data_IF_772457464910
#
_entry.id   IF_772457464910
#
_cell.length_a   1.000
_cell.length_b   1.000
_cell.length_c   1.000
_cell.angle_alpha   90.00
_cell.angle_beta   90.00
_cell.angle_gamma   90.00
#
_symmetry.space_group_name_H-M   'P 1'
#
loop_
_entity.id
_entity.type
_entity.pdbx_description
1 polymer ?
#
# COMPACT_ATOMS: atom_id res chain seq x y z
N UNK A 1 -67.40 3.80 9.38
CA UNK A 1 -66.95 3.19 8.76
C UNK A 1 -65.62 4.16 7.68
N UNK A 2 -64.40 4.52 7.76
CA UNK A 2 -63.45 3.17 7.70
C UNK A 2 -62.22 3.58 8.58
N UNK A 3 -61.55 2.55 9.49
CA UNK A 3 -60.32 2.66 10.36
C UNK A 3 -58.92 2.23 9.00
N UNK A 4 -58.12 1.91 9.08
CA UNK A 4 -56.89 2.05 8.46
C UNK A 4 -55.79 2.78 8.17
N UNK A 5 -54.59 2.58 8.70
CA UNK A 5 -53.77 3.07 9.63
C UNK A 5 -52.38 3.83 9.98
N UNK A 6 -52.26 4.62 10.92
CA UNK A 6 -51.11 5.32 10.92
C UNK A 6 -49.59 5.09 11.10
N UNK A 7 -49.91 3.26 10.71
CA UNK A 7 -48.47 2.47 10.56
C UNK A 7 -47.57 2.59 9.59
N UNK A 8 -48.39 2.58 8.42
CA UNK A 8 -47.15 2.51 7.06
C UNK A 8 -46.54 3.61 6.88
N UNK A 9 -46.66 4.63 7.79
CA UNK A 9 -45.58 5.77 7.26
C UNK A 9 -43.87 5.36 8.29
N UNK A 10 -44.20 4.44 9.52
CA UNK A 10 -42.82 4.35 10.13
C UNK A 10 -42.43 2.81 8.95
N UNK A 11 -43.01 2.01 8.92
CA UNK A 11 -41.75 1.05 8.24
C UNK A 11 -40.76 1.20 7.06
N UNK A 12 -40.94 2.50 6.17
CA UNK A 12 -40.12 2.76 5.35
C UNK A 12 -38.91 3.62 5.55
N UNK A 13 -39.13 4.61 7.08
CA UNK A 13 -37.60 4.64 7.26
C UNK A 13 -36.53 4.00 7.88
N UNK A 14 -36.74 2.81 8.36
CA UNK A 14 -36.13 1.81 8.47
C UNK A 14 -35.32 0.70 7.50
N UNK A 15 -35.88 0.74 6.28
CA UNK A 15 -35.10 0.39 5.53
C UNK A 15 -33.89 1.28 4.56
N UNK A 16 -34.23 2.52 4.64
CA UNK A 16 -33.77 3.89 4.15
C UNK A 16 -32.30 3.92 4.50
N UNK A 17 -32.10 3.07 6.20
CA UNK A 17 -30.79 3.68 6.94
C UNK A 17 -29.65 2.22 6.59
N UNK A 18 -29.93 1.04 5.93
CA UNK A 18 -29.51 0.15 6.34
C UNK A 18 -28.21 0.04 4.55
N UNK A 19 -28.17 0.87 3.57
CA UNK A 19 -27.56 1.59 2.27
C UNK A 19 -26.99 2.57 2.48
N UNK A 20 -26.45 3.59 3.47
CA UNK A 20 -25.26 4.39 3.80
C UNK A 20 -23.89 3.72 4.05
N UNK A 21 -24.28 2.37 4.86
CA UNK A 21 -22.57 2.11 5.88
C UNK A 21 -22.25 1.35 4.52
N UNK A 22 -22.23 0.74 3.37
CA UNK A 22 -21.63 0.24 2.63
C UNK A 22 -21.18 0.65 1.61
N UNK A 23 -20.80 2.42 1.37
CA UNK A 23 -20.07 3.04 0.57
C UNK A 23 -18.81 3.42 1.39
N UNK A 24 -18.91 3.59 2.34
CA UNK A 24 -16.85 4.24 2.77
C UNK A 24 -16.02 3.52 3.31
N UNK A 25 -16.56 2.09 2.33
CA UNK A 25 -14.79 1.09 2.89
C UNK A 25 -14.82 0.97 1.24
N UNK A 26 -14.62 1.86 0.24
CA UNK A 26 -14.12 2.23 -0.98
C UNK A 26 -12.74 2.92 -0.82
N UNK A 27 -11.64 1.78 -0.14
CA UNK A 27 -10.30 2.79 0.45
C UNK A 27 -9.67 4.04 -0.78
N UNK A 28 -9.76 4.94 -0.02
CA UNK A 28 -8.73 6.02 -0.04
C UNK A 28 -7.58 5.56 0.63
N UNK A 29 -6.33 5.01 -1.10
CA UNK A 29 -5.24 5.11 -0.72
C UNK A 29 -4.32 4.66 0.78
N UNK A 30 -5.17 4.61 1.64
CA UNK A 30 -4.70 4.72 2.90
C UNK A 30 -4.17 3.20 4.00
N UNK A 31 -3.45 2.90 4.24
CA UNK A 31 -2.76 1.82 5.32
C UNK A 31 -4.14 1.21 5.47
N UNK A 32 -3.89 -0.36 4.71
CA UNK A 32 -5.23 -1.55 4.99
C UNK A 32 -4.36 -2.12 5.98
N UNK A 33 -5.16 -3.22 7.14
CA UNK A 33 -4.96 -4.40 7.36
C UNK A 33 -4.57 -4.93 7.13
N UNK A 34 -5.42 -5.56 5.90
CA UNK A 34 -4.16 -6.23 4.40
C UNK A 34 -2.89 -6.46 4.22
N UNK A 35 -2.34 -4.82 3.86
CA UNK A 35 -1.35 -4.56 4.10
C UNK A 35 -0.16 -4.66 4.89
N UNK A 36 -0.82 -4.30 6.42
CA UNK A 36 -0.32 -4.43 7.64
C UNK A 36 0.49 -6.14 7.86
N UNK A 37 -0.73 -6.98 7.49
CA UNK A 37 -0.54 -8.23 7.45
C UNK A 37 0.43 -8.70 6.51
N UNK A 38 0.94 -8.21 5.44
CA UNK A 38 1.97 -8.95 4.34
C UNK A 38 3.20 -8.36 4.83
N UNK A 39 3.06 -7.03 5.39
CA UNK A 39 4.64 -6.56 5.96
C UNK A 39 5.18 -7.71 6.87
N UNK A 40 3.72 -8.43 7.93
CA UNK A 40 4.92 -9.30 9.10
C UNK A 40 4.94 -10.64 8.25
N UNK A 41 4.64 -10.88 6.85
CA UNK A 41 5.16 -12.41 6.56
C UNK A 41 5.61 -11.71 4.91
N UNK A 42 6.30 -11.12 4.41
CA UNK A 42 6.69 -10.56 3.28
C UNK A 42 7.53 -11.81 2.43
N UNK A 43 7.10 -12.14 0.80
CA UNK A 43 7.17 -12.77 0.25
C UNK A 43 7.98 -12.74 -0.71
N UNK A 44 9.14 -13.74 -1.38
CA UNK A 44 9.58 -13.10 -2.89
C UNK A 44 8.18 -13.06 -3.90
N UNK A 45 8.66 -11.73 -4.57
CA UNK A 45 8.00 -11.28 -5.42
C UNK A 45 6.69 -10.32 -5.43
N UNK A 46 6.49 -10.17 -3.83
CA UNK A 46 5.99 -8.77 -3.52
C UNK A 46 6.73 -7.73 -4.04
N UNK A 47 5.60 -6.33 -4.38
CA UNK A 47 5.95 -5.25 -4.67
C UNK A 47 5.57 -4.56 -3.83
N UNK A 48 6.33 -3.23 -3.23
CA UNK A 48 6.05 -1.86 -2.61
C UNK A 48 5.93 -0.82 -2.91
N UNK A 49 5.43 0.30 -2.91
CA UNK A 49 5.50 1.55 -3.35
C UNK A 49 6.04 2.54 -1.82
N UNK A 50 7.11 3.29 -2.36
CA UNK A 50 7.97 3.41 -1.37
C UNK A 50 8.55 4.85 -1.64
N UNK A 51 9.20 5.39 -0.86
CA UNK A 51 10.09 6.72 -0.43
C UNK A 51 11.74 6.31 -0.80
N UNK A 52 12.03 6.13 -1.76
CA UNK A 52 13.39 5.38 -2.31
C UNK A 52 14.38 5.90 -1.17
N UNK A 53 14.12 7.69 -1.17
CA UNK A 53 15.59 8.24 -0.35
C UNK A 53 15.90 7.75 1.02
N UNK A 54 14.79 7.09 1.46
CA UNK A 54 14.89 6.28 2.92
C UNK A 54 15.30 5.17 2.73
N UNK A 55 15.72 4.30 1.53
CA UNK A 55 16.21 2.63 1.61
C UNK A 55 17.87 3.23 0.52
N UNK A 56 18.11 4.49 -0.23
CA UNK A 56 19.16 4.14 -0.81
C UNK A 56 20.22 4.40 0.40
N UNK A 57 21.45 3.37 0.33
CA UNK A 57 22.88 3.80 1.25
C UNK A 57 23.34 4.87 0.85
N UNK A 58 23.18 5.35 0.15
CA UNK A 58 23.51 6.79 -0.33
C UNK A 58 23.47 8.29 0.10
N UNK A 59 24.25 8.89 0.91
CA UNK A 59 23.77 10.03 2.19
C UNK A 59 23.55 11.12 1.25
N UNK A 60 21.99 11.14 0.60
CA UNK A 60 21.26 12.55 0.62
C UNK A 60 21.08 13.18 1.10
N UNK A 61 22.04 13.50 1.85
CA UNK A 61 22.01 15.23 2.93
C UNK A 61 21.36 15.98 1.72
N UNK A 62 21.08 15.88 0.74
CA UNK A 62 20.24 17.14 -0.25
C UNK A 62 19.77 16.76 -1.41
N UNK A 63 19.19 15.89 -1.89
CA UNK A 63 18.54 15.30 -2.97
C UNK A 63 16.72 15.22 -2.80
N UNK A 64 16.19 15.75 -3.60
CA UNK A 64 14.54 15.69 -3.36
C UNK A 64 14.27 14.42 -3.13
N UNK A 65 13.23 14.28 -2.16
CA UNK A 65 12.35 12.79 -1.74
C UNK A 65 12.21 12.28 -3.51
N UNK A 66 12.57 11.02 -3.55
CA UNK A 66 12.24 10.39 -4.71
C UNK A 66 11.39 9.07 -4.18
N UNK A 67 10.16 8.36 -5.11
CA UNK A 67 9.25 8.17 -4.71
C UNK A 67 9.49 6.69 -5.74
N UNK A 68 8.96 5.52 -6.09
CA UNK A 68 9.39 4.67 -6.67
C UNK A 68 8.75 3.37 -5.82
N UNK A 69 9.90 2.16 -6.84
CA UNK A 69 9.38 0.72 -6.23
C UNK A 69 9.94 -0.11 -5.78
N UNK A 70 9.75 -0.92 -4.77
CA UNK A 70 10.75 -1.99 -4.30
C UNK A 70 10.32 -3.07 -4.36
N UNK A 71 10.65 -4.44 -4.90
CA UNK A 71 11.00 -6.09 -5.16
C UNK A 71 11.49 -6.78 -4.31
N UNK A 72 10.51 -7.54 -3.54
CA UNK A 72 11.54 -8.62 -2.68
C UNK A 72 11.63 -9.79 -3.54
N UNK A 73 13.14 -10.07 -3.32
CA UNK A 73 13.63 -11.46 -4.72
C UNK A 73 14.62 -12.26 -3.37
N UNK A 74 14.71 -11.69 -1.98
CA UNK A 74 14.40 -13.09 -0.97
C UNK A 74 14.63 -12.91 0.21
N UNK A 75 14.12 -13.88 1.04
CA UNK A 75 13.26 -13.36 2.43
C UNK A 75 14.10 -15.32 3.06
N UNK A 76 15.17 -14.49 4.09
CA UNK A 76 15.92 -15.26 5.17
C UNK A 76 15.98 -15.67 6.45
N UNK A 77 15.30 -16.15 6.89
CA UNK A 77 15.47 -15.78 8.39
C UNK A 77 15.25 -14.66 9.19
N UNK A 78 14.16 -13.60 8.72
CA UNK A 78 13.75 -12.17 9.38
C UNK A 78 14.85 -11.44 8.41
N UNK A 79 15.52 -11.72 7.46
CA UNK A 79 15.78 -10.92 6.31
C UNK A 79 15.49 -10.90 5.09
N UNK A 80 14.81 -9.82 4.43
CA UNK A 80 13.97 -9.09 3.38
C UNK A 80 15.32 -8.77 2.35
N UNK A 81 15.60 -9.25 1.05
CA UNK A 81 16.74 -8.47 0.28
C UNK A 81 15.51 -7.92 -0.79
N UNK A 82 15.34 -6.55 -1.12
CA UNK A 82 14.77 -6.00 -2.21
C UNK A 82 15.70 -5.47 -3.23
N UNK A 83 15.52 -5.31 -4.06
CA UNK A 83 15.47 -4.34 -5.14
C UNK A 83 14.85 -3.79 -5.61
N UNK A 84 15.25 -1.78 -6.26
CA UNK A 84 14.63 -0.81 -6.50
C UNK A 84 14.02 -0.66 -8.24
N UNK A 85 13.37 0.12 -8.52
CA UNK A 85 12.81 0.64 -9.71
C UNK A 85 13.92 1.27 -10.56
N UNK A 86 14.29 1.02 -11.55
CA UNK A 86 15.64 1.84 -12.10
C UNK A 86 14.83 3.35 -12.27
N UNK A 87 13.84 3.64 -12.52
CA UNK A 87 13.05 4.50 -12.64
C UNK A 87 12.14 5.42 -11.20
N UNK A 88 12.50 6.58 -10.91
CA UNK A 88 12.35 6.91 -10.01
C UNK A 88 11.57 8.40 -10.12
N UNK A 89 10.77 9.12 -9.35
CA UNK A 89 9.29 10.05 -9.52
C UNK A 89 9.58 11.17 -8.02
N UNK A 90 9.41 12.24 -8.45
CA UNK A 90 9.20 12.77 -6.85
C UNK A 90 7.65 12.87 -6.97
N UNK A 91 6.95 12.40 -7.48
CA UNK A 91 5.64 11.67 -6.90
C UNK A 91 5.11 10.47 -6.46
N UNK A 92 4.69 10.88 -4.85
CA UNK A 92 4.21 9.27 -4.24
C UNK A 92 3.06 8.40 -5.59
N UNK A 93 2.02 9.56 -5.84
CA UNK A 93 1.01 9.01 -6.60
C UNK A 93 1.47 8.16 -7.93
N UNK A 94 2.84 8.75 -8.92
CA UNK A 94 3.20 8.06 -9.36
C UNK A 94 3.52 6.41 -9.25
N UNK A 95 3.93 6.10 -7.87
CA UNK A 95 4.83 4.94 -7.61
C UNK A 95 3.49 4.24 -7.33
N UNK A 96 2.42 4.94 -6.74
CA UNK A 96 0.86 4.31 -6.61
C UNK A 96 0.81 3.25 -8.11
N UNK A 97 0.36 4.67 -9.09
CA UNK A 97 0.02 4.06 -9.72
C UNK A 97 0.69 3.19 -10.83
N UNK A 98 1.61 2.83 -10.34
CA UNK A 98 2.88 1.95 -11.35
C UNK A 98 2.76 0.39 -10.77
N UNK A 99 2.28 0.60 -9.11
CA UNK A 99 2.09 -0.48 -8.19
C UNK A 99 1.00 -1.32 -8.99
N UNK A 100 -0.27 -0.33 -9.44
CA UNK A 100 -1.22 -0.62 -9.57
C UNK A 100 -1.36 -1.24 -11.06
N UNK A 101 -0.33 -0.85 -12.21
CA UNK A 101 -0.47 -1.12 -13.79
C UNK A 101 0.43 -2.13 -13.94
N UNK A 102 0.98 -2.44 -15.15
CA UNK A 102 1.49 -3.66 -15.74
C UNK A 102 2.88 -3.74 -15.02
N UNK A 103 3.11 -4.51 -13.78
CA UNK A 103 4.50 -4.89 -13.70
C UNK A 103 5.62 -5.25 -14.71
N UNK A 104 5.32 -5.77 -15.52
CA UNK A 104 6.10 -6.18 -16.21
C UNK A 104 6.94 -5.10 -17.70
N UNK A 105 6.20 -3.87 -17.69
CA UNK A 105 6.69 -2.77 -18.09
C UNK A 105 8.05 -1.91 -17.28
N UNK A 106 7.81 -3.03 -15.86
CA UNK A 106 9.06 -2.15 -14.54
C UNK A 106 10.22 -2.62 -14.83
N UNK A 107 10.97 -1.56 -14.80
CA UNK A 107 12.95 -2.23 -14.94
C UNK A 107 13.32 -1.93 -13.45
N UNK A 108 13.70 -3.30 -13.23
CA UNK A 108 14.52 -3.41 -11.60
C UNK A 108 15.94 -2.72 -11.70
N UNK A 109 16.12 -2.81 -11.13
CA UNK A 109 17.84 -2.32 -10.90
C UNK A 109 18.21 -3.90 -10.02
N UNK A 110 18.64 -5.01 -10.46
CA UNK A 110 19.11 -5.84 -9.86
C UNK A 110 20.26 -5.85 -9.51
N UNK A 111 21.34 -4.99 -9.76
CA UNK A 111 22.85 -4.54 -9.54
C UNK A 111 22.60 -4.17 -7.97
N UNK A 112 21.47 -3.33 -7.35
CA UNK A 112 21.79 -2.56 -6.30
C UNK A 112 21.00 -3.41 -5.31
N UNK A 113 20.88 -4.19 -4.47
CA UNK A 113 20.63 -4.95 -3.57
C UNK A 113 20.25 -4.88 -1.82
N UNK A 114 19.26 -3.99 -1.52
CA UNK A 114 19.28 -3.83 -0.01
C UNK A 114 18.59 -4.17 0.89
N UNK A 115 19.42 -4.93 2.36
CA UNK A 115 18.74 -5.83 3.17
C UNK A 115 17.94 -4.89 4.09
N UNK A 116 16.59 -5.41 4.37
CA UNK A 116 15.85 -5.20 5.46
C UNK A 116 15.46 -6.07 6.61
N UNK A 117 15.64 -5.72 7.74
CA UNK A 117 15.29 -6.92 8.65
C UNK A 117 13.57 -6.82 8.97
N UNK A 118 12.72 -7.52 9.08
CA UNK A 118 11.70 -7.64 9.28
C UNK A 118 10.58 -6.15 10.01
N UNK A 119 11.44 -6.38 11.48
CA UNK A 119 11.38 -4.70 12.13
C UNK A 119 11.42 -3.18 11.51
N UNK A 120 12.54 -3.48 10.42
CA UNK A 120 12.29 -2.11 9.66
C UNK A 120 11.66 -1.93 8.84
N UNK A 121 11.17 -3.15 8.08
CA UNK A 121 9.84 -2.97 7.09
C UNK A 121 8.47 -2.94 8.00
N UNK A 122 7.74 -3.18 9.01
CA UNK A 122 6.84 -2.97 9.30
C UNK A 122 7.39 -1.36 9.49
N UNK A 123 8.28 -0.71 10.81
CA UNK A 123 8.33 0.20 10.77
C UNK A 123 8.32 1.20 9.61
N UNK A 124 8.85 0.87 8.72
CA UNK A 124 8.63 1.69 6.97
C UNK A 124 7.33 1.70 6.59
N UNK A 125 6.86 0.78 7.10
CA UNK A 125 5.56 1.05 6.20
C UNK A 125 4.84 1.79 7.48
N UNK A 126 4.80 1.46 8.59
CA UNK A 126 4.10 2.46 9.97
C UNK A 126 4.27 4.08 9.72
N UNK A 127 5.73 4.17 9.49
CA UNK A 127 5.89 5.83 8.98
C UNK A 127 5.98 6.27 7.16
N UNK A 128 5.26 5.14 6.91
CA UNK A 128 4.66 5.79 5.31
C UNK A 128 6.25 6.12 4.58
N UNK A 129 6.87 5.38 5.02
CA UNK A 129 8.07 5.39 3.90
C UNK A 129 7.64 4.01 3.09
N UNK A 130 6.83 2.70 3.58
CA UNK A 130 5.85 2.09 2.01
C UNK A 130 4.70 2.30 2.53
N UNK A 131 3.95 2.49 1.43
CA UNK A 131 2.43 3.28 1.70
C UNK A 131 1.51 2.25 0.88
N UNK A 132 1.82 1.43 -0.36
CA UNK A 132 1.00 0.32 -0.83
C UNK A 132 2.21 -1.15 -0.68
N UNK A 133 1.37 -1.90 -0.95
CA UNK A 133 2.08 -2.98 -0.95
C UNK A 133 1.07 -3.82 -2.53
N UNK A 134 1.73 -4.50 -3.23
CA UNK A 134 0.96 -5.44 -3.84
C UNK A 134 1.84 -6.96 -3.83
N UNK A 135 1.12 -8.11 -4.17
CA UNK A 135 1.19 -9.89 -3.81
C UNK A 135 0.91 -10.09 -4.91
#
# INVERSE_FOLDING_TARGET
>A
MRKYPFHLARLLAVMALMLVLAACTRGSGGRSEADAALMKAPAVGDVYAADLTYFSEASFEDQPRVYGLLKVIAVDAGKITVITESAASDSEAAARKDLLGSLEDIDFDATERIEIVDAQLEKAYESGKIFAVRR
#
